data_IF_357410077264
#
_entry.id   IF_357410077264
#
_cell.length_a   1.000
_cell.length_b   1.000
_cell.length_c   1.000
_cell.angle_alpha   90.00
_cell.angle_beta   90.00
_cell.angle_gamma   90.00
#
_symmetry.space_group_name_H-M   'P 1'
#
loop_
_entity.id
_entity.type
_entity.pdbx_description
1 polymer ?
#
# COMPACT_ATOMS: atom_id res chain seq x y z
N UNK A 1 4.82 -15.61 9.22
CA UNK A 1 5.32 -14.78 8.93
C UNK A 1 6.59 -14.04 9.48
N UNK A 2 7.93 -13.59 8.63
CA UNK A 2 8.95 -12.64 8.92
C UNK A 2 8.46 -11.40 9.21
N UNK A 3 9.08 -11.38 10.97
CA UNK A 3 8.70 -10.02 11.72
C UNK A 3 8.97 -8.89 10.44
N UNK A 4 10.02 -8.80 10.09
CA UNK A 4 10.56 -8.19 9.21
C UNK A 4 10.11 -7.65 7.68
N UNK A 5 8.92 -9.32 7.38
CA UNK A 5 8.24 -8.66 5.89
C UNK A 5 6.92 -7.85 6.51
N UNK A 6 6.53 -8.12 7.70
CA UNK A 6 5.42 -7.42 8.00
C UNK A 6 5.40 -6.32 8.70
N UNK A 7 6.77 -5.63 9.13
CA UNK A 7 7.14 -4.59 9.36
C UNK A 7 7.33 -3.48 7.71
N UNK A 8 7.98 -4.16 7.31
CA UNK A 8 7.87 -3.71 5.99
C UNK A 8 6.90 -3.28 4.85
N UNK A 9 6.13 -4.02 5.15
CA UNK A 9 4.50 -3.82 4.69
C UNK A 9 4.12 -2.71 5.42
N UNK A 10 3.78 -2.79 6.24
CA UNK A 10 3.36 -1.96 7.56
C UNK A 10 3.75 -0.44 7.16
N UNK A 11 5.16 0.01 7.08
CA UNK A 11 5.76 1.11 6.90
C UNK A 11 5.58 1.43 5.40
N UNK A 12 5.75 0.51 4.34
CA UNK A 12 5.62 1.03 2.77
C UNK A 12 4.17 1.70 2.56
N UNK A 13 3.14 0.94 3.61
CA UNK A 13 1.63 1.63 3.33
C UNK A 13 1.41 2.40 3.77
N UNK A 14 1.64 2.06 5.47
CA UNK A 14 1.01 3.05 6.53
C UNK A 14 1.55 4.29 6.65
N UNK A 15 2.59 4.60 6.09
CA UNK A 15 3.67 5.68 5.90
C UNK A 15 2.88 6.67 5.08
N UNK A 16 2.40 6.58 3.88
CA UNK A 16 2.94 7.01 2.61
C UNK A 16 0.31 7.55 2.69
N UNK A 17 0.22 6.48 3.61
CA UNK A 17 -1.41 6.57 3.85
C UNK A 17 -1.60 7.60 4.95
N UNK A 18 -0.98 7.83 5.89
CA UNK A 18 -0.98 9.00 7.17
C UNK A 18 -0.55 9.98 6.54
N UNK A 19 0.35 10.55 5.67
CA UNK A 19 0.89 11.71 5.24
C UNK A 19 0.24 12.36 4.30
N UNK A 20 0.06 11.21 3.20
CA UNK A 20 -0.93 11.79 2.09
C UNK A 20 -2.13 11.77 2.54
N UNK A 21 -2.68 11.04 3.76
CA UNK A 21 -4.15 11.68 4.17
C UNK A 21 -4.28 12.99 4.49
N UNK A 22 -2.99 13.27 5.50
CA UNK A 22 -3.07 14.44 5.86
C UNK A 22 -2.64 15.50 5.04
N UNK A 23 -1.94 15.26 3.68
CA UNK A 23 -1.51 16.55 3.01
C UNK A 23 -2.59 16.83 1.97
N UNK A 24 -3.78 15.89 1.75
CA UNK A 24 -4.65 15.99 0.89
C UNK A 24 -5.99 16.46 1.59
N UNK A 25 -6.12 16.18 2.72
CA UNK A 25 -7.07 17.17 3.27
C UNK A 25 -6.64 18.25 3.78
N UNK A 26 -4.68 19.06 3.79
CA UNK A 26 -4.42 20.60 3.77
C UNK A 26 -4.72 21.29 2.50
N UNK A 27 -4.73 20.20 1.20
CA UNK A 27 -4.69 21.11 0.52
C UNK A 27 -5.75 21.41 0.03
N UNK A 28 -7.14 20.53 -0.15
CA UNK A 28 -8.05 20.62 -0.54
C UNK A 28 -9.51 21.11 0.32
N UNK A 29 -9.29 21.11 1.90
CA UNK A 29 -9.97 21.22 2.58
C UNK A 29 -11.06 19.93 2.69
N UNK A 30 -11.31 19.29 1.94
CA UNK A 30 -11.82 18.09 1.41
C UNK A 30 -11.93 17.05 1.65
N UNK A 31 -12.42 16.22 2.88
CA UNK A 31 -12.63 14.99 3.40
C UNK A 31 -12.81 13.87 2.48
N UNK A 32 -13.23 14.43 1.05
CA UNK A 32 -14.03 13.59 -0.37
C UNK A 32 -12.54 13.44 -0.86
N UNK A 33 -11.75 14.16 -1.04
CA UNK A 33 -10.49 14.14 -1.68
C UNK A 33 -9.58 13.04 -0.69
N UNK A 34 -9.67 13.21 0.61
CA UNK A 34 -8.58 12.10 1.25
C UNK A 34 -9.31 10.60 1.17
N UNK A 35 -10.63 10.58 1.17
CA UNK A 35 -10.97 9.10 0.82
C UNK A 35 -10.49 8.71 -0.58
N UNK A 36 -10.73 9.65 -1.54
CA UNK A 36 -10.40 9.43 -3.17
C UNK A 36 -8.79 8.80 -2.78
N UNK A 37 -7.81 9.47 -2.35
CA UNK A 37 -6.43 9.14 -2.23
C UNK A 37 -6.04 8.28 -2.13
N UNK A 38 -6.76 7.95 -0.51
CA UNK A 38 -6.75 6.43 0.28
C UNK A 38 -7.35 4.90 -0.92
N UNK A 39 -8.24 4.92 -1.45
CA UNK A 39 -8.81 4.79 -2.16
C UNK A 39 -8.11 3.65 -3.97
N UNK A 40 -7.50 5.37 -4.02
CA UNK A 40 -6.17 4.94 -5.01
C UNK A 40 -5.04 4.07 -4.86
N UNK A 41 -4.89 4.57 -3.27
CA UNK A 41 -3.20 4.28 -2.54
C UNK A 41 -3.30 2.44 -2.35
N UNK A 42 -4.88 2.39 -1.57
CA UNK A 42 -5.25 0.78 -1.57
C UNK A 42 -4.99 0.16 -2.68
N UNK A 43 -5.90 0.53 -4.02
CA UNK A 43 -6.06 -0.30 -5.24
C UNK A 43 -4.63 -0.54 -5.83
N UNK A 44 -3.36 0.57 -6.00
CA UNK A 44 -2.47 0.55 -6.20
C UNK A 44 -1.51 -0.52 -5.56
N UNK A 45 -1.75 -0.47 -3.75
CA UNK A 45 -0.74 -1.56 -3.09
C UNK A 45 -1.33 -3.02 -3.48
N UNK A 46 -2.89 -3.39 -3.75
CA UNK A 46 -3.62 -4.45 -4.24
C UNK A 46 -2.75 -5.19 -5.54
N UNK A 47 -2.73 -3.81 -6.41
CA UNK A 47 -1.94 -4.33 -7.42
C UNK A 47 -0.33 -4.42 -7.63
N UNK A 48 0.13 -4.24 -6.24
CA UNK A 48 1.77 -4.29 -6.54
C UNK A 48 1.70 -5.77 -5.38
N UNK A 49 1.21 -5.94 -4.82
CA UNK A 49 0.72 -7.06 -3.91
C UNK A 49 0.63 -8.40 -4.94
N UNK A 50 -0.29 -8.19 -5.46
CA UNK A 50 -1.01 -9.28 -6.77
C UNK A 50 0.30 -9.63 -7.80
N UNK A 51 0.71 -8.50 -8.20
CA UNK A 51 2.33 -8.88 -9.27
C UNK A 51 3.28 -8.77 -8.62
N UNK A 52 3.26 -8.93 -7.00
CA UNK A 52 4.94 -9.68 -5.88
C UNK A 52 4.54 -10.73 -5.74
N UNK A 53 2.64 -11.09 -5.64
CA UNK A 53 2.68 -12.66 -5.43
C UNK A 53 2.59 -13.68 -6.37
N UNK A 54 2.12 -13.00 -7.85
CA UNK A 54 2.83 -13.74 -9.02
C UNK A 54 3.60 -14.27 -9.56
N UNK A 55 4.68 -13.51 -9.05
CA UNK A 55 6.08 -13.93 -9.17
C UNK A 55 6.98 -15.10 -8.15
N UNK A 56 6.34 -15.87 -7.87
CA UNK A 56 6.39 -17.03 -6.61
C UNK A 56 5.92 -18.64 -7.78
N UNK A 57 5.96 -18.92 -8.81
CA UNK A 57 6.24 -20.40 -9.24
C UNK A 57 6.89 -20.88 -8.55
N UNK A 58 6.78 -21.76 -7.98
CA UNK A 58 7.42 -23.26 -7.51
C UNK A 58 9.12 -23.03 -7.70
N UNK A 59 9.92 -23.88 -6.68
CA UNK A 59 11.14 -24.50 -6.20
C UNK A 59 10.23 -25.82 -7.00
N UNK A 60 10.54 -26.28 -8.56
CA UNK A 60 11.06 -27.43 -9.06
C UNK A 60 11.96 -27.92 -8.57
N UNK A 61 12.11 -29.03 -7.98
CA UNK A 61 12.90 -29.94 -7.29
C UNK A 61 13.18 -31.05 -8.81
N UNK A 62 14.54 -30.55 -9.13
CA UNK A 62 15.32 -31.91 -9.67
C UNK A 62 16.96 -32.15 -9.62
#
# INVERSE_FOLDING_TARGET
MDLARMLGILIVFGAPGIIGGGLFYHLFHSWVAVWLYEAVLVFTAITIARKAAGGKGAPSEH
#
